data_IF_033617810336
#
_entry.id   IF_033617810336
#
_cell.length_a   1.000
_cell.length_b   1.000
_cell.length_c   1.000
_cell.angle_alpha   90.00
_cell.angle_beta   90.00
_cell.angle_gamma   90.00
#
_symmetry.space_group_name_H-M   'P 1'
#
loop_
_entity.id
_entity.type
_entity.pdbx_description
1 polymer ?
#
# COMPACT_ATOMS: atom_id res chain seq x y z
N UNK A 1 22.12 -1.79 17.28
CA UNK A 1 21.66 -3.11 16.85
C UNK A 1 20.07 -3.68 17.94
N UNK A 2 20.14 -2.49 18.73
CA UNK A 2 18.79 -2.66 19.61
C UNK A 2 17.21 -2.15 19.13
N UNK A 3 17.78 -0.85 18.46
CA UNK A 3 16.43 -0.77 17.90
C UNK A 3 15.85 -1.14 16.94
N UNK A 4 16.87 -1.73 15.89
CA UNK A 4 16.64 -2.44 14.54
C UNK A 4 16.11 -3.73 14.81
N UNK A 5 16.42 -4.61 16.35
CA UNK A 5 15.73 -5.80 16.53
C UNK A 5 14.60 -5.24 17.25
N UNK A 6 13.87 -3.91 17.47
CA UNK A 6 12.69 -3.40 18.19
C UNK A 6 11.58 -3.25 17.01
N UNK A 7 12.13 -3.02 15.97
CA UNK A 7 11.40 -2.62 15.10
C UNK A 7 11.34 -3.65 14.06
N UNK A 8 12.17 -4.43 13.61
CA UNK A 8 11.80 -6.06 13.29
C UNK A 8 10.38 -6.86 13.89
N UNK A 9 10.81 -6.82 15.33
CA UNK A 9 10.28 -7.53 16.44
C UNK A 9 8.67 -7.07 15.92
N UNK A 10 8.53 -6.11 16.06
CA UNK A 10 6.97 -5.20 16.13
C UNK A 10 6.69 -5.13 14.95
N UNK A 11 7.04 -5.27 13.52
CA UNK A 11 7.12 -5.44 12.29
C UNK A 11 6.08 -6.65 12.14
N UNK A 12 6.75 -7.89 12.71
CA UNK A 12 6.26 -9.41 12.57
C UNK A 12 4.87 -9.55 13.72
N UNK A 13 5.13 -8.47 14.67
CA UNK A 13 3.85 -8.06 15.76
C UNK A 13 2.84 -7.91 15.28
N UNK A 14 2.86 -7.16 14.29
CA UNK A 14 2.07 -6.48 13.57
C UNK A 14 1.19 -7.01 12.34
N UNK A 15 1.96 -7.79 11.54
CA UNK A 15 1.33 -8.54 10.48
C UNK A 15 0.80 -10.34 11.32
N UNK A 16 1.24 -10.74 12.25
CA UNK A 16 0.71 -12.03 12.90
C UNK A 16 -0.67 -12.19 12.98
N UNK A 17 -1.36 -11.12 13.23
CA UNK A 17 -2.84 -11.22 12.78
C UNK A 17 -3.20 -11.31 11.54
N UNK A 18 -2.84 -10.69 10.70
CA UNK A 18 -3.35 -10.95 9.28
C UNK A 18 -2.63 -12.35 8.53
N UNK A 19 -2.18 -13.03 9.31
CA UNK A 19 -1.87 -14.84 8.44
C UNK A 19 -3.05 -15.60 8.44
N UNK A 20 -3.58 -15.87 7.39
CA UNK A 20 -4.64 -16.89 7.16
C UNK A 20 -5.72 -16.36 6.43
N UNK A 21 -5.60 -14.79 6.45
CA UNK A 21 -6.62 -13.85 5.48
C UNK A 21 -6.23 -13.96 4.19
N UNK A 22 -7.48 -14.11 3.47
CA UNK A 22 -6.99 -13.86 1.79
C UNK A 22 -6.21 -12.97 1.34
N UNK A 23 -5.26 -13.54 0.74
CA UNK A 23 -4.31 -13.06 -0.08
C UNK A 23 -4.90 -11.91 -1.84
N UNK A 24 -4.69 -10.75 -1.56
CA UNK A 24 -5.01 -10.17 -3.24
C UNK A 24 -4.16 -10.79 -4.17
N UNK A 25 -4.77 -10.84 -4.88
CA UNK A 25 -3.96 -11.47 -6.42
C UNK A 25 -3.16 -9.82 -7.19
N UNK A 26 -4.28 -8.72 -7.00
CA UNK A 26 -3.14 -7.23 -6.72
C UNK A 26 -3.38 -6.30 -5.83
N UNK A 27 -2.21 -5.71 -5.14
CA UNK A 27 -2.62 -4.43 -4.79
C UNK A 27 -1.79 -2.83 -5.30
N UNK A 28 -2.97 -1.96 -5.64
CA UNK A 28 -2.34 -1.08 -6.25
C UNK A 28 -1.84 0.01 -4.99
N UNK A 29 -1.08 0.17 -5.13
CA UNK A 29 -0.22 1.61 -4.76
C UNK A 29 -0.45 2.69 -5.33
N UNK A 30 -0.73 3.77 -4.42
CA UNK A 30 -1.14 5.19 -5.14
C UNK A 30 -0.17 5.92 -4.33
N UNK A 31 0.92 6.23 -5.04
CA UNK A 31 1.85 6.93 -4.43
C UNK A 31 1.69 8.45 -4.39
N UNK A 32 1.74 8.96 -3.49
CA UNK A 32 1.64 10.51 -3.16
C UNK A 32 2.47 11.04 -2.34
N UNK A 33 3.28 11.61 -3.21
CA UNK A 33 4.21 12.71 -1.58
C UNK A 33 3.64 13.14 -0.70
N UNK A 34 3.69 13.36 0.62
CA UNK A 34 3.18 13.23 1.58
C UNK A 34 2.98 15.47 1.77
N UNK A 35 4.05 16.01 0.96
CA UNK A 35 4.25 17.46 1.18
C UNK A 35 2.82 17.63 0.24
N UNK A 36 2.92 17.11 -1.27
CA UNK A 36 1.61 17.52 -2.09
C UNK A 36 0.31 17.21 -1.61
N UNK A 37 0.45 15.66 -1.15
CA UNK A 37 -0.74 15.42 -0.16
C UNK A 37 -1.66 16.35 1.04
N UNK A 38 -1.06 17.03 1.35
CA UNK A 38 -0.88 18.40 2.14
C UNK A 38 -1.20 19.31 1.97
N UNK A 39 -1.08 19.64 0.54
CA UNK A 39 -1.88 20.49 -0.16
C UNK A 39 -3.38 20.63 -0.34
N UNK A 40 -3.47 19.17 -0.06
CA UNK A 40 -5.42 19.13 -0.52
C UNK A 40 -5.95 19.25 0.79
N UNK A 41 -7.15 20.30 0.69
CA UNK A 41 -8.19 21.09 1.39
C UNK A 41 -8.48 19.93 2.35
N UNK A 42 -8.10 19.92 4.03
CA UNK A 42 -8.62 19.61 5.20
C UNK A 42 -7.53 18.74 5.20
N UNK A 43 -5.90 18.68 5.11
CA UNK A 43 -5.35 17.96 5.69
C UNK A 43 -4.54 18.59 7.23
N UNK A 44 -4.64 17.60 8.00
CA UNK A 44 -4.13 18.07 9.27
C UNK A 44 -4.96 17.69 10.73
N UNK A 45 -6.41 17.42 10.12
CA UNK A 45 -7.73 17.45 10.89
C UNK A 45 -7.81 15.92 11.71
N UNK A 46 -6.74 14.94 11.14
CA UNK A 46 -6.78 13.52 11.41
C UNK A 46 -5.51 13.45 12.35
N UNK A 47 -5.70 12.19 13.11
CA UNK A 47 -4.85 11.59 13.92
C UNK A 47 -3.21 11.63 13.42
N UNK A 48 -3.09 11.07 11.78
CA UNK A 48 -2.17 10.83 11.21
C UNK A 48 -1.98 11.72 10.12
N UNK A 49 -2.39 12.37 9.83
CA UNK A 49 -2.18 13.23 8.86
C UNK A 49 -0.89 14.52 9.45
N UNK A 50 0.12 14.17 9.69
CA UNK A 50 1.33 14.95 9.92
C UNK A 50 2.33 14.46 8.67
N UNK A 51 3.38 15.15 8.10
CA UNK A 51 3.91 14.97 7.37
C UNK A 51 4.91 13.92 7.28
N UNK A 52 5.49 14.36 8.63
CA UNK A 52 6.49 13.38 9.39
C UNK A 52 6.04 12.46 9.57
N UNK A 53 4.97 11.86 9.83
CA UNK A 53 4.55 10.74 10.37
C UNK A 53 4.46 10.02 8.80
N UNK A 54 3.77 10.46 7.57
CA UNK A 54 3.07 10.01 6.38
C UNK A 54 4.62 9.94 6.02
N UNK A 55 5.37 10.32 5.72
CA UNK A 55 6.92 10.21 5.56
C UNK A 55 7.66 8.48 6.01
N UNK A 56 7.42 8.08 7.39
CA UNK A 56 7.92 7.33 7.88
C UNK A 56 6.62 5.74 7.18
N UNK A 57 5.17 6.38 7.62
CA UNK A 57 4.44 5.41 7.08
C UNK A 57 4.90 5.10 5.44
N UNK A 58 5.34 5.70 4.44
CA UNK A 58 5.41 5.83 2.72
C UNK A 58 6.46 4.93 3.11
N UNK A 59 7.64 5.01 3.70
CA UNK A 59 8.88 4.30 4.24
C UNK A 59 8.48 2.79 4.19
N UNK A 60 7.74 2.54 5.15
CA UNK A 60 7.02 0.62 5.12
C UNK A 60 6.10 0.32 4.77
N UNK A 61 5.14 1.04 4.41
CA UNK A 61 4.44 0.70 3.19
C UNK A 61 5.57 -0.07 1.90
N UNK A 62 6.76 0.81 1.46
CA UNK A 62 7.58 0.27 0.36
C UNK A 62 8.43 -0.62 0.75
N UNK A 63 8.66 -0.56 2.02
CA UNK A 63 8.73 -2.48 2.36
C UNK A 63 8.26 -3.72 2.47
N UNK A 64 6.65 -3.59 2.62
CA UNK A 64 5.78 -3.99 2.55
C UNK A 64 5.93 -4.90 0.93
N UNK A 65 6.13 -4.16 0.26
CA UNK A 65 5.56 -4.70 -1.24
C UNK A 65 5.93 -5.80 -1.68
N UNK A 66 5.70 -6.90 -2.77
CA UNK A 66 5.94 -7.99 -3.26
C UNK A 66 5.67 -7.95 -4.82
N UNK A 67 5.58 -8.90 -5.04
CA UNK A 67 5.37 -8.77 -6.72
C UNK A 67 3.72 -8.90 -6.90
N UNK A 68 2.78 -9.14 -6.45
CA UNK A 68 1.64 -8.69 -6.49
C UNK A 68 1.38 -7.18 -6.39
N UNK A 69 2.18 -6.63 -5.87
CA UNK A 69 1.93 -4.78 -6.08
C UNK A 69 2.52 -4.24 -7.20
N UNK A 70 1.81 -3.06 -7.73
CA UNK A 70 1.73 -2.30 -8.60
C UNK A 70 1.57 -0.83 -8.34
N UNK A 71 2.41 -0.03 -8.63
CA UNK A 71 2.90 1.53 -8.03
C UNK A 71 2.28 2.19 -9.24
N UNK A 72 1.17 3.29 -8.62
CA UNK A 72 0.70 4.10 -9.59
C UNK A 72 0.96 5.68 -8.74
N UNK A 73 1.34 6.24 -9.92
CA UNK A 73 1.50 7.93 -9.20
C UNK A 73 0.10 8.67 -8.94
N UNK A 74 -0.21 8.51 -7.81
CA UNK A 74 -1.33 9.13 -7.78
C UNK A 74 -1.44 11.02 -7.50
N UNK A 75 -0.43 11.58 -8.41
CA UNK A 75 -0.22 12.81 -8.59
C UNK A 75 -0.69 13.31 -10.08
N UNK A 76 -1.10 12.25 -10.38
CA UNK A 76 -1.42 13.08 -11.77
C UNK A 76 -3.04 13.33 -11.87
N UNK A 77 -4.09 14.07 -13.22
CA UNK A 77 -5.04 14.03 -13.10
C UNK A 77 -5.88 12.35 -12.83
N UNK A 78 -7.00 12.60 -11.95
CA UNK A 78 -7.92 11.90 -11.49
C UNK A 78 -8.10 10.81 -12.89
N UNK A 79 -8.56 11.23 -14.10
CA UNK A 79 -8.85 10.47 -15.08
C UNK A 79 -8.03 9.41 -15.74
N UNK A 80 -6.56 10.14 -15.57
CA UNK A 80 -5.16 9.66 -15.51
C UNK A 80 -5.14 8.22 -15.01
N UNK A 81 -5.48 8.55 -13.71
CA UNK A 81 -5.33 7.40 -12.74
C UNK A 81 -6.17 6.38 -12.64
N UNK A 82 -7.73 6.71 -12.69
CA UNK A 82 -8.57 6.38 -12.98
C UNK A 82 -8.50 5.50 -13.97
N UNK A 83 -8.33 5.49 -15.51
CA UNK A 83 -7.94 4.80 -16.75
C UNK A 83 -6.75 3.59 -16.26
N UNK A 84 -5.26 4.47 -15.82
CA UNK A 84 -4.60 2.69 -15.12
C UNK A 84 -5.11 2.08 -13.99
N UNK A 85 -5.91 2.41 -13.46
CA UNK A 85 -6.28 1.69 -12.22
C UNK A 85 -7.08 0.86 -12.63
N UNK A 86 -8.40 1.01 -14.03
CA UNK A 86 -9.15 0.09 -14.75
C UNK A 86 -8.32 -0.62 -15.47
N UNK A 87 -7.43 -0.31 -15.82
CA UNK A 87 -6.26 -1.43 -16.57
C UNK A 87 -5.81 -2.39 -16.02
N UNK A 88 -5.13 -1.75 -15.08
CA UNK A 88 -4.81 -2.99 -13.95
C UNK A 88 -5.43 -3.90 -13.47
N UNK A 89 -7.01 -3.48 -12.89
CA UNK A 89 -7.95 -4.12 -12.76
C UNK A 89 -8.01 -5.61 -13.25
N UNK A 90 -8.65 -5.10 -14.89
CA UNK A 90 -9.27 -5.91 -15.63
C UNK A 90 -8.33 -6.68 -16.04
N UNK A 91 -6.91 -6.56 -16.21
CA UNK A 91 -5.36 -6.88 -16.27
C UNK A 91 -5.82 -8.34 -15.58
N UNK A 92 -5.81 -7.81 -14.43
CA UNK A 92 -6.03 -9.18 -13.11
C UNK A 92 -7.09 -9.69 -12.97
N UNK A 93 -8.21 -9.79 -13.24
CA UNK A 93 -9.00 -10.12 -13.33
C UNK A 93 -9.54 -11.07 -14.11
N UNK A 94 -8.97 -11.11 -15.15
CA UNK A 94 -8.67 -12.06 -16.68
C UNK A 94 -7.78 -12.72 -16.68
N UNK A 95 -6.64 -12.29 -15.86
CA UNK A 95 -5.48 -13.64 -15.00
C UNK A 95 -5.87 -14.54 -14.15
N UNK A 96 -6.54 -14.01 -12.97
CA UNK A 96 -7.00 -14.83 -12.18
C UNK A 96 -8.45 -15.54 -12.23
N UNK A 97 -9.07 -15.29 -13.02
CA UNK A 97 -10.24 -15.92 -13.43
C UNK A 97 -10.53 -17.43 -12.78
N UNK A 98 -9.33 -18.65 -13.15
CA UNK A 98 -9.07 -19.54 -13.12
C UNK A 98 -8.38 -20.29 -11.82
N UNK A 99 -7.59 -19.66 -11.19
CA UNK A 99 -7.03 -19.43 -10.18
C UNK A 99 -7.64 -19.40 -8.68
N UNK A 100 -7.25 -20.60 -7.96
CA UNK A 100 -7.54 -20.63 -6.20
C UNK A 100 -7.32 -19.39 -5.88
N UNK A 101 -8.00 -19.04 -4.89
CA UNK A 101 -7.36 -18.40 -3.63
C UNK A 101 -6.33 -18.46 -2.67
N UNK A 102 -6.04 -17.60 -2.74
CA UNK A 102 -4.30 -18.28 -1.35
C UNK A 102 -4.31 -16.98 -0.19
N UNK A 103 -4.17 -17.84 0.65
CA UNK A 103 -4.30 -16.79 2.00
C UNK A 103 -2.57 -16.19 2.20
N UNK A 104 -2.61 -14.95 3.06
CA UNK A 104 -1.65 -14.51 3.35
C UNK A 104 -0.91 -15.12 4.41
N UNK A 105 0.85 -15.27 4.19
CA UNK A 105 1.50 -16.29 4.72
C UNK A 105 2.60 -15.08 5.36
N UNK A 106 2.31 -14.02 4.44
CA UNK A 106 3.84 -13.20 4.45
C UNK A 106 5.34 -13.31 4.59
#
# INVERSE_FOLDING_TARGET
MCEMLTSIACFFLLQAPEVGLLAPDLVIYLDVQPEKAAERGGYGGERYERVEFQKRVAEHYHSLRDLTWKVVDGSLPMETVEEQLRELAMNCISECQDKHLTNLTW
#
